data_IF_218408022614
#
_entry.id   IF_218408022614
#
_cell.length_a   1.000
_cell.length_b   1.000
_cell.length_c   1.000
_cell.angle_alpha   90.00
_cell.angle_beta   90.00
_cell.angle_gamma   90.00
#
_symmetry.space_group_name_H-M   'P 1'
#
loop_
_entity.id
_entity.type
_entity.pdbx_description
1 polymer ?
#
# COMPACT_ATOMS: atom_id res chain seq x y z
N UNK A 1 17.50 -4.48 2.58
CA UNK A 1 16.41 -4.15 1.56
C UNK A 1 16.20 -2.33 1.60
N UNK A 2 15.10 -2.24 1.06
CA UNK A 2 14.63 -0.75 0.25
C UNK A 2 13.49 -0.45 0.19
N UNK A 3 12.55 -1.11 1.63
CA UNK A 3 11.29 -0.51 1.63
C UNK A 3 11.33 1.21 2.28
N UNK A 4 10.40 1.65 2.18
CA UNK A 4 10.08 3.00 2.65
C UNK A 4 9.64 2.78 4.39
N UNK A 5 8.75 1.88 4.59
CA UNK A 5 7.52 1.47 4.98
C UNK A 5 6.57 0.63 4.72
N UNK A 6 5.50 -0.61 5.79
CA UNK A 6 4.79 -1.18 5.42
C UNK A 6 4.74 -2.81 4.87
N UNK A 7 6.47 -3.42 4.62
CA UNK A 7 6.15 -4.34 3.71
C UNK A 7 7.82 -4.82 4.91
N UNK A 8 8.55 -4.15 5.33
CA UNK A 8 9.98 -4.66 5.86
C UNK A 8 9.66 -5.44 7.02
N UNK A 9 8.72 -5.42 8.17
CA UNK A 9 8.20 -6.44 8.52
C UNK A 9 7.58 -7.80 8.24
N UNK A 10 7.14 -7.73 7.51
CA UNK A 10 6.76 -8.64 6.45
C UNK A 10 8.01 -9.48 5.87
N UNK A 11 8.80 -9.04 5.17
CA UNK A 11 10.43 -9.28 4.82
C UNK A 11 11.19 -9.87 5.93
N UNK A 12 10.74 -9.23 7.06
CA UNK A 12 12.03 -10.02 8.37
C UNK A 12 11.08 -11.17 8.95
N UNK A 13 9.84 -11.13 9.12
CA UNK A 13 8.82 -12.30 9.16
C UNK A 13 9.15 -13.15 8.12
N UNK A 14 9.06 -12.93 6.63
CA UNK A 14 9.95 -14.20 5.75
C UNK A 14 11.32 -15.06 6.14
N UNK A 15 11.95 -13.76 6.12
CA UNK A 15 13.27 -14.14 6.03
C UNK A 15 13.25 -15.20 7.49
N UNK A 16 13.10 -14.74 8.81
CA UNK A 16 13.14 -15.61 10.09
C UNK A 16 12.62 -16.64 9.81
N UNK A 17 11.23 -16.95 9.11
CA UNK A 17 10.76 -18.10 9.46
C UNK A 17 11.30 -18.82 8.32
N UNK A 18 11.87 -18.74 7.15
CA UNK A 18 12.55 -19.21 6.07
C UNK A 18 14.18 -19.97 6.96
N UNK A 19 14.74 -19.28 8.12
CA UNK A 19 15.61 -19.33 8.81
C UNK A 19 15.16 -20.54 10.07
N UNK A 20 14.17 -21.25 10.27
CA UNK A 20 13.64 -21.81 11.49
C UNK A 20 13.30 -21.57 12.63
N UNK A 21 12.89 -20.03 12.75
CA UNK A 21 12.43 -19.46 13.70
C UNK A 21 11.12 -20.12 14.32
N UNK A 22 10.76 -19.63 15.26
CA UNK A 22 9.56 -20.13 15.86
C UNK A 22 8.54 -18.87 16.16
N UNK A 23 7.39 -19.13 15.32
CA UNK A 23 6.73 -18.03 15.86
C UNK A 23 5.89 -18.51 17.04
N UNK A 24 5.81 -17.18 18.12
CA UNK A 24 5.10 -16.98 19.25
C UNK A 24 3.91 -16.34 18.96
N UNK A 25 3.16 -16.36 20.29
CA UNK A 25 1.64 -15.88 20.37
C UNK A 25 1.66 -15.21 21.81
N UNK A 26 1.81 -14.08 21.88
CA UNK A 26 1.12 -13.95 23.35
C UNK A 26 0.05 -13.43 23.90
N UNK A 27 -1.33 -14.26 24.02
CA UNK A 27 -2.63 -13.46 23.78
C UNK A 27 -2.89 -12.73 25.09
N UNK A 28 -1.77 -12.47 26.20
CA UNK A 28 -2.29 -11.74 27.28
C UNK A 28 -1.60 -10.51 27.18
N UNK A 29 -0.85 -10.08 26.15
CA UNK A 29 0.18 -8.53 25.65
C UNK A 29 -1.92 -8.09 25.45
N UNK A 30 -1.60 -6.68 25.34
CA UNK A 30 -2.67 -6.02 25.47
C UNK A 30 -2.00 -4.67 24.69
N UNK A 31 -2.12 -4.20 23.11
CA UNK A 31 -1.41 -3.07 22.93
C UNK A 31 -2.84 -2.59 22.21
N UNK A 32 -2.46 -0.88 22.24
CA UNK A 32 -3.24 0.28 21.77
C UNK A 32 -2.80 -0.02 20.51
N UNK A 33 -3.33 0.19 19.07
CA UNK A 33 -2.88 0.61 17.88
C UNK A 33 -3.85 1.62 17.20
N UNK A 34 -2.73 2.77 17.22
CA UNK A 34 -3.37 3.92 16.83
C UNK A 34 -3.35 4.31 15.11
N UNK A 35 -4.19 3.38 14.58
CA UNK A 35 -4.71 3.28 13.12
C UNK A 35 -4.45 4.21 12.67
N UNK A 36 -3.56 4.56 11.44
CA UNK A 36 -3.08 5.51 10.62
C UNK A 36 -2.52 7.04 10.97
N UNK A 37 -2.66 7.19 12.46
CA UNK A 37 -2.30 8.31 13.10
C UNK A 37 -1.36 9.22 12.46
N UNK A 38 -0.22 8.30 11.97
CA UNK A 38 1.04 9.08 11.55
C UNK A 38 1.06 9.06 9.69
N UNK A 39 0.04 8.93 9.45
CA UNK A 39 -0.41 8.69 7.88
C UNK A 39 -1.42 9.85 7.63
N UNK A 40 -2.14 10.49 8.56
CA UNK A 40 -3.00 11.51 8.06
C UNK A 40 -2.52 12.75 7.96
N UNK A 41 -1.70 12.94 8.10
CA UNK A 41 -0.50 14.57 7.73
C UNK A 41 -0.15 14.26 6.07
N UNK A 42 -0.38 13.38 5.53
CA UNK A 42 0.51 13.35 4.26
C UNK A 42 -0.72 12.13 3.19
N UNK A 43 -2.01 11.66 3.86
CA UNK A 43 -2.49 10.96 3.24
C UNK A 43 -2.17 10.07 1.53
N UNK A 44 -2.70 11.19 0.36
CA UNK A 44 -1.80 10.66 -0.73
C UNK A 44 -0.24 10.17 -1.25
N UNK A 45 0.40 11.07 -0.15
CA UNK A 45 1.71 10.60 -0.74
C UNK A 45 2.06 9.21 0.47
N UNK A 46 1.63 8.85 1.21
CA UNK A 46 1.57 7.72 2.28
C UNK A 46 0.84 6.78 1.97
N UNK A 47 0.16 6.66 0.88
CA UNK A 47 -0.77 5.72 -0.17
C UNK A 47 -0.03 5.45 -1.56
N UNK A 48 0.52 6.42 -1.66
CA UNK A 48 2.08 5.94 -2.83
C UNK A 48 3.04 5.10 -2.17
N UNK A 49 3.76 5.69 -0.93
CA UNK A 49 4.49 4.85 -0.26
C UNK A 49 4.20 3.34 -0.16
N UNK A 50 2.91 3.06 0.47
CA UNK A 50 2.50 1.97 0.97
C UNK A 50 2.35 0.95 -0.36
N UNK A 51 1.84 1.16 -1.75
CA UNK A 51 1.88 0.84 -3.12
C UNK A 51 3.12 0.36 -3.52
N UNK A 52 4.03 1.24 -3.28
CA UNK A 52 5.52 0.89 -3.66
C UNK A 52 5.90 0.08 -2.90
N UNK A 53 6.00 -0.10 -1.48
CA UNK A 53 6.50 -0.96 -1.22
C UNK A 53 5.80 -2.43 -1.20
N UNK A 54 4.37 -2.66 -1.41
CA UNK A 54 3.41 -4.15 -1.88
C UNK A 54 4.00 -4.41 -3.10
N UNK A 55 4.24 -3.65 -3.84
CA UNK A 55 4.56 -4.14 -5.40
C UNK A 55 6.18 -4.46 -5.51
N UNK A 56 6.92 -4.09 -4.35
CA UNK A 56 8.67 -4.42 -4.23
C UNK A 56 8.10 -5.52 -4.28
N UNK A 57 7.55 -6.00 -2.81
CA UNK A 57 7.30 -7.07 -2.13
C UNK A 57 7.06 -8.42 -2.34
N UNK A 58 6.17 -8.16 -3.13
CA UNK A 58 5.28 -9.21 -4.03
C UNK A 58 6.35 -9.48 -5.48
N UNK A 59 7.35 -8.32 -5.97
CA UNK A 59 7.90 -8.31 -7.07
C UNK A 59 9.66 -9.52 -6.49
N UNK A 60 9.84 -9.07 -5.27
CA UNK A 60 11.06 -9.72 -4.42
C UNK A 60 10.77 -11.35 -3.84
N UNK A 61 9.13 -11.84 -3.99
CA UNK A 61 8.94 -12.68 -3.42
C UNK A 61 8.48 -13.75 -4.76
N UNK A 62 8.34 -13.01 -6.15
CA UNK A 62 7.41 -13.33 -7.23
C UNK A 62 7.36 -14.77 -7.42
N UNK A 63 8.33 -15.68 -7.17
CA UNK A 63 9.16 -16.92 -7.90
C UNK A 63 8.01 -18.14 -6.15
N UNK A 64 7.46 -17.27 -5.09
CA UNK A 64 6.97 -18.13 -4.62
C UNK A 64 5.19 -18.20 -4.81
N UNK A 65 4.99 -17.70 -5.66
CA UNK A 65 3.48 -17.19 -6.65
C UNK A 65 3.46 -17.40 -7.53
N UNK A 66 1.78 -17.96 -8.10
CA UNK A 66 1.80 -18.80 -9.29
C UNK A 66 2.09 -17.43 -10.50
N UNK A 67 2.38 -17.97 -11.37
CA UNK A 67 2.59 -17.38 -12.47
C UNK A 67 1.91 -16.38 -13.03
N UNK A 68 1.73 -14.79 -13.27
CA UNK A 68 1.28 -13.92 -13.47
C UNK A 68 0.24 -13.34 -12.27
N UNK A 69 0.57 -13.67 -11.25
CA UNK A 69 0.19 -12.78 -10.34
C UNK A 69 0.58 -11.30 -10.00
N UNK A 70 1.56 -11.07 -10.17
CA UNK A 70 1.80 -9.87 -9.79
C UNK A 70 1.14 -8.61 -11.60
N UNK A 71 0.67 -9.70 -12.88
CA UNK A 71 0.20 -9.02 -13.71
C UNK A 71 -1.37 -8.72 -13.06
N UNK A 72 -1.88 -9.80 -12.72
CA UNK A 72 -3.65 -9.66 -11.95
C UNK A 72 -3.07 -8.25 -11.14
N UNK A 73 -2.00 -8.45 -10.03
CA UNK A 73 -1.85 -7.51 -9.08
C UNK A 73 -1.95 -6.17 -9.33
N UNK A 74 -1.29 -5.65 -10.69
CA UNK A 74 -1.29 -4.48 -11.15
C UNK A 74 -2.45 -4.31 -12.09
N UNK A 75 -3.41 -5.05 -13.28
CA UNK A 75 -4.24 -4.88 -12.97
C UNK A 75 -5.64 -4.18 -12.16
N UNK A 76 -5.67 -4.78 -11.08
CA UNK A 76 -7.16 -4.85 -10.15
C UNK A 76 -6.46 -2.93 -9.28
N UNK A 77 -5.28 -3.21 -8.98
CA UNK A 77 -4.52 -2.01 -8.61
C UNK A 77 -4.97 -0.28 -9.69
N UNK A 78 -4.99 -0.70 -10.98
CA UNK A 78 -5.43 0.28 -11.75
C UNK A 78 -6.20 0.60 -12.28
N UNK A 79 -6.93 -1.09 -11.83
CA UNK A 79 -8.99 -0.76 -12.20
C UNK A 79 -9.54 0.25 -10.65
N UNK A 80 -8.85 -0.13 -9.63
CA UNK A 80 -9.17 0.45 -8.08
C UNK A 80 -8.35 1.96 -8.36
N UNK A 81 -7.18 2.44 -8.84
CA UNK A 81 -6.90 3.45 -9.13
C UNK A 81 -7.88 4.57 -10.11
N UNK A 82 -7.97 3.96 -11.13
CA UNK A 82 -8.97 4.77 -11.95
C UNK A 82 -10.35 4.83 -11.27
N UNK A 83 -10.91 4.22 -10.43
CA UNK A 83 -12.34 4.16 -9.62
C UNK A 83 -11.84 5.33 -8.39
N UNK A 84 -11.21 5.63 -8.13
CA UNK A 84 -10.44 6.46 -7.08
C UNK A 84 -10.41 7.70 -7.82
N UNK A 85 -9.43 7.76 -8.80
CA UNK A 85 -9.42 9.19 -9.43
C UNK A 85 -10.82 9.84 -9.94
N UNK A 86 -12.03 8.82 -10.70
CA UNK A 86 -13.21 9.42 -11.15
C UNK A 86 -13.86 9.49 -9.62
N UNK A 87 -13.64 9.09 -8.46
CA UNK A 87 -14.51 9.41 -7.08
C UNK A 87 -14.34 10.61 -6.69
N UNK A 88 -12.48 11.27 -7.13
CA UNK A 88 -11.92 12.75 -6.78
C UNK A 88 -12.59 13.57 -7.32
N UNK A 89 -12.72 13.04 -8.58
CA UNK A 89 -13.29 14.16 -9.57
C UNK A 89 -14.80 14.66 -9.57
N UNK A 90 -15.62 13.28 -9.17
CA UNK A 90 -17.19 13.85 -8.46
C UNK A 90 -17.14 14.68 -7.21
N UNK A 91 -15.80 14.10 -6.14
CA UNK A 91 -16.37 15.16 -5.14
C UNK A 91 -15.80 16.35 -5.11
N UNK A 92 -14.70 16.52 -6.15
CA UNK A 92 -14.68 18.32 -6.15
C UNK A 92 -15.87 18.79 -7.71
N UNK A 93 -16.35 17.99 -7.94
CA UNK A 93 -17.64 18.57 -8.95
C UNK A 93 -18.72 18.81 -8.02
N UNK A 94 -18.89 18.00 -7.03
CA UNK A 94 -19.80 18.44 -6.16
C UNK A 94 -19.07 19.65 -5.23
N UNK A 95 -18.16 20.34 -5.07
CA UNK A 95 -17.54 20.78 -4.17
C UNK A 95 -17.15 20.56 -2.80
N UNK A 96 -17.20 19.17 -2.20
CA UNK A 96 -16.93 18.68 -1.14
C UNK A 96 -15.26 18.23 -1.12
N UNK A 97 -14.34 18.69 -1.87
CA UNK A 97 -13.11 18.77 -2.24
C UNK A 97 -12.13 20.32 -2.84
N UNK A 98 -11.23 20.40 -2.21
CA UNK A 98 -10.96 21.87 -2.99
C UNK A 98 -9.44 21.10 -4.19
N UNK A 99 -9.25 22.07 -4.72
CA UNK A 99 -8.20 21.63 -6.22
C UNK A 99 -7.19 21.59 -5.56
N UNK A 100 -6.59 21.88 -4.61
CA UNK A 100 -5.35 21.13 -4.16
C UNK A 100 -4.96 19.61 -3.42
N UNK A 101 -6.24 18.95 -2.87
CA UNK A 101 -7.04 17.66 -2.82
C UNK A 101 -6.69 16.98 -3.91
N UNK A 102 -7.94 17.63 -4.89
CA UNK A 102 -8.12 16.73 -6.35
C UNK A 102 -6.44 17.00 -6.51
N UNK A 103 -5.81 17.65 -6.74
CA UNK A 103 -4.79 17.41 -8.10
C UNK A 103 -3.69 16.41 -7.02
N UNK A 104 -3.40 17.14 -5.90
CA UNK A 104 -2.71 15.57 -4.75
C UNK A 104 -3.04 14.05 -4.89
N UNK A 105 -4.32 13.77 -4.95
CA UNK A 105 -4.92 12.67 -5.16
C UNK A 105 -5.03 11.89 -6.57
N UNK A 106 -5.15 13.16 -7.90
CA UNK A 106 -5.11 12.44 -8.78
C UNK A 106 -3.30 12.25 -9.25
N UNK A 107 -2.50 12.87 -8.89
CA UNK A 107 -1.46 12.44 -8.71
C UNK A 107 -0.96 11.81 -8.02
N UNK A 108 -0.96 11.08 -6.72
CA UNK A 108 -0.96 9.58 -6.03
C UNK A 108 -1.61 8.85 -7.04
N UNK A 109 -3.15 8.79 -7.72
CA UNK A 109 -3.31 7.67 -8.56
C UNK A 109 -2.43 7.29 -9.40
N UNK A 110 -2.05 8.42 -9.72
CA UNK A 110 -1.27 8.43 -11.58
C UNK A 110 0.14 7.42 -11.11
N UNK A 111 1.17 8.06 -9.90
CA UNK A 111 2.19 7.04 -9.40
C UNK A 111 1.90 5.99 -9.70
N UNK A 112 0.76 5.70 -8.83
CA UNK A 112 0.06 4.23 -8.24
C UNK A 112 0.14 3.23 -9.41
N UNK A 113 -0.69 4.12 -10.38
CA UNK A 113 -0.66 3.10 -11.64
C UNK A 113 0.52 2.62 -12.54
N UNK A 114 1.21 3.37 -12.17
CA UNK A 114 2.73 3.02 -12.95
C UNK A 114 3.68 2.02 -12.29
N UNK A 115 3.41 1.60 -11.26
CA UNK A 115 3.99 0.37 -10.60
C UNK A 115 3.84 -0.57 -11.25
#
# INVERSE_FOLDING_TARGET
>A
EGYWMYCEEMDWCRRFWRNGWRVLVAPAARIIHHEAQSSRKAPWRTQERLWRSRFRFYAHYAAEYPAGTLAVLRLLVRTAMRRSARRLQTAFARGEIDGVELDQGLSACRAIMRL
#
